data_IF_982147056684
#
_entry.id   IF_982147056684
#
_cell.length_a   1.000
_cell.length_b   1.000
_cell.length_c   1.000
_cell.angle_alpha   90.00
_cell.angle_beta   90.00
_cell.angle_gamma   90.00
#
_symmetry.space_group_name_H-M   'P 1'
#
loop_
_entity.id
_entity.type
_entity.pdbx_description
1 polymer ?
#
# COMPACT_ATOMS: atom_id res chain seq x y z
N UNK A 1 9.28 -13.52 -1.54
CA UNK A 1 9.91 -13.35 -2.54
C UNK A 1 9.90 -12.12 -3.27
N UNK A 2 10.87 -11.00 -3.12
CA UNK A 2 10.97 -10.18 -3.43
C UNK A 2 10.78 -9.52 -5.24
N UNK A 3 9.46 -9.34 -5.29
CA UNK A 3 8.61 -8.59 -6.83
C UNK A 3 9.21 -7.77 -7.32
N UNK A 4 9.85 -7.10 -6.43
CA UNK A 4 9.35 -5.17 -6.60
C UNK A 4 9.98 -4.95 -8.21
N UNK A 5 11.08 -5.13 -8.41
CA UNK A 5 11.61 -5.19 -9.52
C UNK A 5 11.08 -5.80 -11.01
N UNK A 6 9.63 -6.25 -10.93
CA UNK A 6 8.99 -7.06 -12.10
C UNK A 6 8.07 -5.59 -12.47
N UNK A 7 7.60 -4.48 -11.32
CA UNK A 7 7.30 -3.65 -11.48
C UNK A 7 7.64 -2.09 -12.13
N UNK A 8 7.03 -1.51 -12.57
CA UNK A 8 7.52 0.16 -12.64
C UNK A 8 7.13 0.94 -11.88
N UNK A 9 5.97 0.75 -10.76
CA UNK A 9 5.75 1.41 -9.98
C UNK A 9 4.99 0.21 -8.63
N UNK A 10 5.02 0.22 -7.28
CA UNK A 10 4.59 -0.63 -6.35
C UNK A 10 3.68 0.13 -5.72
N UNK A 11 2.08 0.12 -5.30
CA UNK A 11 1.58 0.83 -4.49
C UNK A 11 1.39 0.25 -3.20
N UNK A 12 1.41 0.65 -1.61
CA UNK A 12 0.66 0.61 -0.55
C UNK A 12 -0.29 0.94 -0.07
N UNK A 13 -0.62 0.56 0.03
CA UNK A 13 -2.38 0.71 1.11
C UNK A 13 -2.20 0.48 2.59
N UNK A 14 -2.07 1.44 3.61
CA UNK A 14 -1.84 1.17 4.61
C UNK A 14 -3.27 1.60 5.82
N UNK A 15 -3.62 0.76 6.76
CA UNK A 15 -4.78 0.37 7.44
C UNK A 15 -3.89 0.57 9.12
N UNK A 16 -4.61 0.69 9.83
CA UNK A 16 -4.12 0.87 11.71
C UNK A 16 -4.23 -0.87 11.88
N UNK A 17 -3.63 -1.52 12.47
CA UNK A 17 -3.59 -3.01 13.08
C UNK A 17 -5.15 -3.33 13.25
N UNK A 18 -5.64 -2.30 14.45
CA UNK A 18 -6.76 -2.59 14.87
C UNK A 18 -8.00 -2.57 13.69
N UNK A 19 -7.67 -1.93 12.73
CA UNK A 19 -8.56 -1.96 11.56
C UNK A 19 -8.45 -3.11 10.63
N UNK A 20 -6.96 -3.64 10.41
CA UNK A 20 -6.61 -4.77 9.82
C UNK A 20 -7.12 -5.83 10.63
N UNK A 21 -7.10 -5.93 11.97
CA UNK A 21 -7.49 -7.02 12.77
C UNK A 21 -9.25 -7.41 12.60
N UNK A 22 -9.98 -5.67 12.62
CA UNK A 22 -11.78 -5.80 12.45
C UNK A 22 -12.26 -6.77 11.04
N UNK A 23 -11.29 -5.79 10.32
CA UNK A 23 -11.48 -6.01 8.78
C UNK A 23 -10.94 -7.97 8.44
N UNK A 24 -10.22 -8.74 8.96
CA UNK A 24 -9.42 -9.76 9.05
C UNK A 24 -10.46 -11.00 9.67
N UNK A 25 -11.28 -10.77 10.91
CA UNK A 25 -12.37 -11.31 11.40
C UNK A 25 -13.44 -11.43 10.51
N UNK A 26 -13.94 -10.08 10.07
CA UNK A 26 -15.16 -10.26 9.81
C UNK A 26 -15.26 -10.45 8.49
N UNK A 27 -14.38 -10.26 7.46
CA UNK A 27 -13.95 -11.24 6.01
C UNK A 27 -13.79 -12.46 6.02
N UNK A 28 -12.88 -12.88 6.72
CA UNK A 28 -12.51 -14.26 6.45
C UNK A 28 -13.20 -14.98 8.08
N UNK A 29 -13.84 -14.74 8.90
CA UNK A 29 -14.06 -15.37 9.67
C UNK A 29 -13.54 -16.20 10.30
N UNK A 30 -12.36 -15.71 10.76
CA UNK A 30 -11.02 -15.86 12.10
C UNK A 30 -11.56 -15.87 13.28
N UNK A 31 -10.53 -16.50 13.94
CA UNK A 31 -10.78 -16.39 15.67
C UNK A 31 -9.51 -14.86 15.46
N UNK A 32 -9.43 -14.03 16.54
CA UNK A 32 -9.05 -13.31 16.67
C UNK A 32 -7.26 -13.32 16.49
N UNK A 33 -7.26 -14.61 17.26
CA UNK A 33 -5.57 -15.02 17.75
C UNK A 33 -5.07 -15.40 15.98
N UNK A 34 -5.84 -16.27 15.45
CA UNK A 34 -5.60 -16.65 13.87
C UNK A 34 -5.14 -15.24 12.92
N UNK A 35 -6.19 -13.99 13.35
CA UNK A 35 -6.05 -12.55 12.34
C UNK A 35 -4.44 -12.29 12.96
N UNK A 36 -4.86 -11.88 14.52
CA UNK A 36 -3.47 -11.57 14.83
C UNK A 36 -1.72 -12.39 14.36
N UNK A 37 -2.15 -13.69 14.78
CA UNK A 37 -1.14 -14.80 13.93
C UNK A 37 -0.34 -13.84 12.69
N UNK A 38 -1.51 -14.20 11.40
CA UNK A 38 -1.27 -13.71 10.13
C UNK A 38 -0.61 -12.03 10.25
N UNK A 39 -1.36 -11.11 10.98
CA UNK A 39 -0.38 -9.87 11.06
C UNK A 39 0.61 -9.79 11.12
N UNK A 40 1.29 -10.64 11.82
CA UNK A 40 2.59 -11.07 12.79
C UNK A 40 3.57 -11.39 11.47
N UNK A 41 2.81 -12.15 11.21
CA UNK A 41 3.72 -13.31 10.09
C UNK A 41 4.30 -12.10 9.35
N UNK A 42 3.64 -11.14 8.52
CA UNK A 42 3.82 -10.39 7.67
C UNK A 42 5.17 -9.17 7.77
N UNK A 43 5.91 -8.66 7.17
CA UNK A 43 7.03 -7.66 7.54
C UNK A 43 5.87 -6.37 8.40
N UNK A 44 6.53 -5.95 9.06
CA UNK A 44 6.31 -4.71 9.78
C UNK A 44 5.24 -3.50 8.65
N UNK A 45 4.36 -2.83 8.95
CA UNK A 45 4.31 -1.98 8.06
C UNK A 45 4.96 -0.59 7.79
N UNK A 46 6.10 -0.65 8.67
CA UNK A 46 7.02 0.83 8.38
C UNK A 46 7.73 0.45 7.50
N UNK A 47 8.62 -0.93 7.57
CA UNK A 47 9.38 -1.56 6.65
C UNK A 47 8.86 -1.90 5.12
N UNK A 48 7.40 -2.01 5.17
CA UNK A 48 6.26 -2.30 3.87
C UNK A 48 6.76 -0.88 3.50
N UNK A 49 6.09 0.00 4.21
CA UNK A 49 6.41 1.52 3.49
C UNK A 49 7.30 2.02 3.07
N UNK A 50 8.64 2.07 3.85
CA UNK A 50 10.09 2.38 3.25
C UNK A 50 10.45 1.65 1.52
N UNK A 51 9.73 0.46 1.33
CA UNK A 51 9.83 -0.06 0.26
C UNK A 51 8.90 0.02 -1.31
N UNK A 52 7.90 1.07 -0.53
CA UNK A 52 6.79 1.05 -1.33
C UNK A 52 7.00 2.43 -2.36
N UNK A 53 6.83 2.55 -3.47
CA UNK A 53 7.10 3.59 -4.32
C UNK A 53 5.71 4.70 -3.99
N UNK A 54 4.54 4.37 -3.54
CA UNK A 54 3.53 5.20 -3.58
C UNK A 54 3.23 4.29 -2.40
N UNK A 55 2.46 5.71 -1.58
CA UNK A 55 1.37 4.71 0.37
C UNK A 55 0.04 5.69 -0.01
N UNK A 56 -0.62 4.62 -0.15
CA UNK A 56 -2.37 5.31 0.31
C UNK A 56 -2.36 4.81 1.95
N UNK A 57 -3.07 5.68 2.20
CA UNK A 57 -2.88 5.37 4.35
C UNK A 57 -4.83 5.86 3.66
N UNK A 58 -4.98 4.59 4.07
CA UNK A 58 -6.67 4.66 4.30
C UNK A 58 -6.97 4.22 5.71
N UNK A 59 -6.06 5.21 6.62
CA UNK A 59 -7.08 4.49 8.36
C UNK A 59 -8.19 6.16 8.44
N UNK A 60 -8.20 7.21 7.33
CA UNK A 60 -8.97 8.21 7.23
C UNK A 60 -10.69 7.83 7.01
N UNK A 61 -11.04 8.90 6.41
CA UNK A 61 -12.34 8.99 5.85
C UNK A 61 -12.19 8.03 4.29
N UNK A 62 -13.39 7.71 4.15
CA UNK A 62 -13.74 7.10 2.53
C UNK A 62 -13.34 7.78 2.02
N UNK A 63 -14.12 9.18 2.23
CA UNK A 63 -14.07 10.68 1.08
C UNK A 63 -12.25 11.10 1.17
N UNK A 64 -11.64 10.88 1.78
CA UNK A 64 -9.93 10.86 1.93
C UNK A 64 -9.39 10.05 0.78
N UNK A 65 -9.90 8.54 1.34
CA UNK A 65 -9.24 7.72 0.25
C UNK A 65 -9.55 7.43 -1.19
N UNK A 66 -10.97 8.30 -1.27
CA UNK A 66 -11.04 8.48 -2.58
C UNK A 66 -10.56 9.20 -2.88
N UNK A 67 -10.35 10.64 -2.69
CA UNK A 67 -9.27 11.70 -3.20
C UNK A 67 -7.93 11.79 -3.24
N UNK A 68 -7.46 10.46 -2.77
CA UNK A 68 -5.53 10.16 -2.56
C UNK A 68 -5.77 9.32 -3.78
N UNK A 69 -6.56 8.44 -3.97
CA UNK A 69 -6.86 7.18 -4.86
C UNK A 69 -6.84 8.23 -6.75
N UNK A 70 -8.00 9.15 -6.46
CA UNK A 70 -7.91 9.79 -7.86
C UNK A 70 -6.91 10.63 -8.07
N UNK A 71 -6.07 11.04 -7.06
CA UNK A 71 -4.55 12.00 -7.52
C UNK A 71 -3.64 10.83 -7.67
N UNK A 72 -3.55 9.81 -7.01
CA UNK A 72 -2.55 8.86 -7.48
C UNK A 72 -2.90 8.21 -8.96
N UNK A 73 -4.01 8.46 -9.25
CA UNK A 73 -4.38 7.39 -10.78
C UNK A 73 -4.28 8.44 -11.27
N UNK A 74 -4.26 10.11 -11.59
CA UNK A 74 -3.79 10.63 -12.17
C UNK A 74 -2.32 10.97 -12.93
N UNK A 75 -1.37 10.99 -11.08
CA UNK A 75 0.14 10.43 -11.67
C UNK A 75 0.17 9.40 -11.85
N UNK A 76 -0.19 7.94 -12.14
CA UNK A 76 -0.45 6.47 -13.13
C UNK A 76 -0.07 7.21 -14.68
N UNK A 77 -1.46 7.46 -14.65
CA UNK A 77 -1.54 8.11 -16.13
C UNK A 77 -0.90 9.00 -16.93
N UNK A 78 0.08 10.33 -16.23
CA UNK A 78 1.13 10.79 -16.18
C UNK A 78 2.34 10.06 -16.81
N UNK A 79 2.45 9.44 -15.98
CA UNK A 79 3.99 8.19 -15.73
C UNK A 79 3.67 7.62 -17.22
N UNK A 80 2.50 6.72 -17.24
CA UNK A 80 2.59 6.24 -18.49
C UNK A 80 2.56 7.09 -19.45
N UNK A 81 2.31 7.89 -20.09
CA UNK A 81 2.37 9.58 -21.12
C UNK A 81 4.17 9.53 -20.81
N UNK A 82 4.49 9.40 -20.10
CA UNK A 82 6.05 9.90 -19.90
C UNK A 82 7.02 9.14 -19.41
N UNK A 83 6.97 7.64 -19.85
CA UNK A 83 8.20 7.17 -19.15
C UNK A 83 9.12 7.37 -18.64
N UNK A 84 9.74 8.53 -18.73
CA UNK A 84 10.88 9.14 -18.06
C UNK A 84 10.86 9.67 -16.76
N UNK A 85 9.62 9.96 -16.10
CA UNK A 85 8.76 10.12 -14.73
C UNK A 85 9.25 8.85 -14.06
N UNK A 86 8.84 7.92 -14.18
CA UNK A 86 9.52 6.64 -13.60
C UNK A 86 10.35 6.11 -12.97
N UNK A 87 11.78 6.70 -13.57
CA UNK A 87 13.39 6.78 -13.31
C UNK A 87 13.76 8.03 -12.46
N UNK A 88 12.47 8.99 -12.33
CA UNK A 88 12.85 9.76 -11.58
C UNK A 88 12.23 9.81 -9.98
N UNK A 89 11.35 8.87 -9.69
CA UNK A 89 10.67 9.02 -8.65
C UNK A 89 12.14 7.50 -8.48
N UNK A 90 12.20 6.50 -8.65
CA UNK A 90 12.82 5.22 -8.15
C UNK A 90 14.14 6.15 -8.03
N UNK A 91 14.80 7.16 -8.65
CA UNK A 91 15.88 7.99 -7.90
C UNK A 91 15.75 8.57 -6.73
N UNK A 92 14.75 9.36 -6.60
CA UNK A 92 14.36 9.64 -4.84
C UNK A 92 14.36 9.14 -3.74
N UNK A 93 14.33 8.08 -3.70
CA UNK A 93 13.86 7.19 -2.96
C UNK A 93 15.38 6.02 -2.46
N UNK A 94 16.57 6.62 -3.33
CA UNK A 94 17.85 5.75 -3.39
C UNK A 94 18.72 6.46 -2.22
#
# INVERSE_FOLDING_TARGET
VNRQHLFDVNLLVVASEEQQLKRLIGRNKLSEAEAQKRIKSQMPIEQKAALADIVIDNRNSLSNTQKIVDEVWQLLKEMEQNPVMISKIKKVKR
#
